data_IF_086725322134
#
_entry.id   IF_086725322134
#
_cell.length_a   1.000
_cell.length_b   1.000
_cell.length_c   1.000
_cell.angle_alpha   90.00
_cell.angle_beta   90.00
_cell.angle_gamma   90.00
#
_symmetry.space_group_name_H-M   'P 1'
#
loop_
_entity.id
_entity.type
_entity.pdbx_description
1 polymer ?
#
# COMPACT_ATOMS: atom_id res chain seq x y z
N UNK A 1 6.77 25.40 7.84
CA UNK A 1 6.56 24.89 6.28
C UNK A 1 6.32 23.37 6.54
N UNK A 2 5.34 22.75 5.91
CA UNK A 2 5.66 21.01 6.21
C UNK A 2 6.76 21.02 4.56
N UNK A 3 7.24 20.20 5.22
CA UNK A 3 8.51 19.47 4.27
C UNK A 3 7.76 18.78 2.87
N UNK A 4 8.57 19.06 1.96
CA UNK A 4 8.47 17.69 0.80
C UNK A 4 9.62 17.88 0.35
N UNK A 5 9.24 16.63 -0.52
CA UNK A 5 10.60 15.55 -1.46
C UNK A 5 10.01 15.61 -2.96
N UNK A 6 10.66 16.07 -3.96
CA UNK A 6 10.40 16.23 -5.17
C UNK A 6 11.38 14.93 -6.30
N UNK A 7 10.94 14.65 -7.25
CA UNK A 7 11.96 13.90 -8.12
C UNK A 7 11.27 13.16 -9.38
N UNK A 8 12.25 13.14 -9.57
CA UNK A 8 11.78 12.09 -11.25
C UNK A 8 12.04 10.55 -10.60
N UNK A 9 10.47 9.85 -10.91
CA UNK A 9 10.46 8.12 -11.12
C UNK A 9 10.59 8.06 -12.05
N UNK A 10 11.75 6.98 -12.78
CA UNK A 10 11.38 5.98 -13.33
C UNK A 10 11.19 4.50 -13.11
N UNK A 11 9.92 3.57 -13.55
CA UNK A 11 9.65 2.36 -13.70
C UNK A 11 9.79 1.73 -14.59
N UNK A 12 11.27 0.75 -14.51
CA UNK A 12 11.36 0.03 -15.79
C UNK A 12 10.74 -1.78 -15.72
N UNK A 13 9.50 -2.47 -16.73
CA UNK A 13 9.15 -3.71 -16.20
C UNK A 13 9.67 -4.20 -17.82
N UNK A 14 10.60 -5.84 -17.60
CA UNK A 14 10.49 -7.02 -18.39
C UNK A 14 9.88 -7.93 -18.12
N UNK A 15 9.05 -8.54 -18.78
CA UNK A 15 8.42 -9.52 -19.02
C UNK A 15 8.86 -11.03 -19.90
N UNK A 16 8.98 -11.89 -19.10
CA UNK A 16 9.83 -13.24 -19.75
C UNK A 16 8.67 -14.04 -20.09
N UNK A 17 8.73 -14.19 -21.34
CA UNK A 17 7.74 -15.07 -21.80
C UNK A 17 7.83 -15.45 -23.21
N UNK A 18 7.61 -16.42 -24.03
CA UNK A 18 8.25 -17.23 -25.26
C UNK A 18 7.54 -15.86 -25.89
N UNK A 19 8.75 -16.05 -26.95
CA UNK A 19 8.99 -14.95 -28.05
C UNK A 19 7.76 -15.09 -29.27
N UNK A 20 7.40 -16.39 -29.26
CA UNK A 20 5.86 -16.71 -30.09
C UNK A 20 4.60 -16.08 -29.02
N UNK A 21 4.68 -15.98 -27.98
CA UNK A 21 3.19 -15.54 -27.27
C UNK A 21 2.75 -14.21 -27.83
N UNK A 22 1.48 -14.61 -27.50
CA UNK A 22 -0.18 -13.93 -28.39
C UNK A 22 -0.91 -13.42 -27.21
N UNK A 23 -0.76 -12.98 -25.91
CA UNK A 23 -1.33 -13.02 -24.87
C UNK A 23 -0.72 -12.79 -23.64
N UNK A 24 0.07 -11.75 -23.86
CA UNK A 24 0.91 -11.41 -22.46
C UNK A 24 0.53 -9.58 -22.19
N UNK A 25 -0.10 -9.43 -20.77
CA UNK A 25 -0.76 -8.74 -20.17
C UNK A 25 -0.06 -8.05 -19.02
N UNK A 26 0.06 -6.74 -18.96
CA UNK A 26 0.81 -6.32 -17.64
C UNK A 26 -0.40 -4.67 -17.17
N UNK A 27 -0.34 -5.24 -16.18
CA UNK A 27 -1.04 -3.80 -14.95
C UNK A 27 -0.36 -3.22 -14.14
N UNK A 28 0.24 -1.42 -14.10
CA UNK A 28 1.48 -1.22 -12.88
C UNK A 28 0.43 -0.30 -12.61
N UNK A 29 0.65 -0.13 -10.94
CA UNK A 29 -0.01 0.39 -10.21
C UNK A 29 0.13 2.16 -11.04
N UNK A 30 -1.02 2.94 -11.25
CA UNK A 30 -0.75 4.53 -11.78
C UNK A 30 -0.44 5.50 -10.89
N UNK A 31 0.04 6.69 -10.24
CA UNK A 31 -0.05 7.41 -9.85
C UNK A 31 -0.77 8.55 -10.12
N UNK A 32 -1.79 8.91 -9.00
CA UNK A 32 -1.90 10.05 -9.21
C UNK A 32 -1.66 11.21 -8.11
N UNK A 33 -2.39 12.56 -8.42
CA UNK A 33 -2.21 13.81 -7.17
C UNK A 33 -2.98 13.58 -6.88
N UNK A 34 -2.91 14.43 -5.16
CA UNK A 34 -3.50 14.43 -4.06
C UNK A 34 -3.57 15.60 -3.16
N UNK A 35 -4.10 15.81 -1.94
CA UNK A 35 -4.07 16.91 -1.05
C UNK A 35 -2.03 16.53 -0.78
N UNK A 36 -1.72 15.33 -0.40
CA UNK A 36 0.12 15.60 -0.29
C UNK A 36 1.00 15.01 -1.11
N UNK A 37 0.51 15.01 -2.55
CA UNK A 37 1.38 14.55 -3.70
C UNK A 37 1.26 14.73 -4.43
N UNK A 38 1.72 15.47 -5.62
CA UNK A 38 1.91 15.78 -7.05
C UNK A 38 2.32 15.03 -7.86
N UNK A 39 1.70 14.79 -8.77
CA UNK A 39 2.44 13.78 -10.05
C UNK A 39 1.99 14.49 -11.05
N UNK A 40 2.98 14.67 -12.06
CA UNK A 40 3.36 15.26 -13.10
C UNK A 40 4.12 14.81 -14.38
N UNK A 41 4.45 14.88 -15.76
CA UNK A 41 4.97 14.90 -16.64
C UNK A 41 5.13 13.48 -16.89
N UNK A 42 3.95 12.51 -16.90
CA UNK A 42 3.68 11.25 -16.71
C UNK A 42 4.21 10.40 -18.43
N UNK A 43 4.86 9.85 -18.93
CA UNK A 43 5.14 9.29 -20.12
C UNK A 43 5.45 7.40 -19.77
N UNK A 44 4.92 7.11 -21.04
CA UNK A 44 5.01 5.89 -20.87
C UNK A 44 5.46 5.14 -22.22
N UNK A 45 6.14 4.55 -22.10
CA UNK A 45 6.91 4.01 -23.43
C UNK A 45 7.43 2.35 -23.22
N UNK A 46 7.51 1.79 -24.30
CA UNK A 46 7.39 0.00 -24.75
C UNK A 46 7.43 -0.36 -25.90
N UNK A 47 7.05 -1.60 -26.11
CA UNK A 47 7.07 -2.10 -27.36
C UNK A 47 5.42 -2.86 -27.43
N UNK A 48 5.21 -2.39 -26.65
CA UNK A 48 3.53 -3.40 -26.46
C UNK A 48 2.83 -2.53 -27.55
N UNK A 49 1.84 -3.75 -27.77
CA UNK A 49 0.62 -3.75 -29.01
C UNK A 49 -0.16 -2.49 -29.10
N UNK A 50 -0.55 -2.10 -27.71
CA UNK A 50 -1.64 -1.22 -27.46
C UNK A 50 -1.63 -0.62 -25.43
N UNK A 51 -1.16 0.23 -25.39
CA UNK A 51 -1.71 0.61 -23.60
C UNK A 51 -2.99 1.58 -23.44
N UNK A 52 -3.07 1.40 -21.78
CA UNK A 52 -4.34 2.68 -21.52
C UNK A 52 -4.35 2.61 -20.36
N UNK A 53 -4.88 3.86 -19.44
CA UNK A 53 -4.98 4.36 -18.22
C UNK A 53 -6.19 3.87 -17.71
N UNK A 54 -6.76 2.53 -16.85
CA UNK A 54 -8.11 2.52 -16.51
C UNK A 54 -8.04 2.44 -15.26
N UNK A 55 -9.74 2.87 -14.86
CA UNK A 55 -9.51 3.00 -13.17
C UNK A 55 -10.65 1.47 -13.09
N UNK A 56 -10.31 1.42 -11.81
CA UNK A 56 -11.31 0.07 -11.01
C UNK A 56 -12.29 0.51 -10.27
N UNK A 57 -13.34 -0.17 -10.44
CA UNK A 57 -14.69 0.40 -9.57
C UNK A 57 -14.52 0.62 -8.40
N UNK A 58 -14.29 -0.39 -8.17
CA UNK A 58 -14.12 -0.36 -6.34
C UNK A 58 -13.52 0.27 -5.32
N UNK A 59 -12.32 0.21 -5.76
CA UNK A 59 -12.07 1.29 -5.07
C UNK A 59 -11.06 2.64 -5.45
N UNK A 60 -11.10 2.92 -6.75
CA UNK A 60 -10.99 3.79 -7.85
C UNK A 60 -9.46 3.75 -8.06
N UNK A 61 -9.00 2.98 -7.83
CA UNK A 61 -7.57 2.90 -8.07
C UNK A 61 -7.40 2.84 -9.69
N UNK A 62 -6.25 3.80 -10.15
CA UNK A 62 -6.26 3.28 -11.45
C UNK A 62 -4.68 2.18 -12.07
N UNK A 63 -4.83 1.57 -13.11
CA UNK A 63 -3.69 0.92 -13.63
C UNK A 63 -3.26 1.49 -14.95
N UNK A 64 -1.84 1.40 -15.25
CA UNK A 64 -1.63 1.29 -16.73
C UNK A 64 -1.49 0.01 -16.98
N UNK A 65 -2.35 -0.09 -17.92
CA UNK A 65 -2.63 -1.20 -18.51
C UNK A 65 -1.73 -1.49 -19.75
N UNK A 66 -0.92 -2.59 -20.02
CA UNK A 66 0.01 -2.85 -21.58
C UNK A 66 -0.31 -4.01 -22.32
N UNK A 67 -0.49 -4.53 -23.58
CA UNK A 67 -0.66 -5.95 -24.16
C UNK A 67 -0.08 -6.51 -25.38
N UNK A 68 0.50 -7.52 -25.29
CA UNK A 68 1.84 -8.07 -26.49
C UNK A 68 0.55 -8.81 -27.11
N UNK A 69 0.47 -8.33 -28.09
CA UNK A 69 -0.69 -9.51 -29.03
C UNK A 69 -0.12 -10.08 -30.61
N UNK A 70 0.98 -9.28 -30.31
CA UNK A 70 1.81 -10.44 -31.94
C UNK A 70 3.58 -10.97 -30.87
N UNK A 71 3.87 -11.28 -31.74
CA UNK A 71 5.25 -12.26 -31.24
C UNK A 71 5.51 -10.61 -31.02
N UNK A 72 6.88 -10.85 -30.32
CA UNK A 72 7.49 -9.33 -29.59
C UNK A 72 8.53 -10.59 -28.76
N UNK A 73 9.77 -9.99 -28.78
CA UNK A 73 11.17 -10.31 -27.95
C UNK A 73 11.02 -9.21 -27.26
N UNK A 74 11.76 -9.43 -25.96
CA UNK A 74 12.34 -8.60 -25.49
C UNK A 74 11.19 -7.29 -24.54
N UNK A 75 10.28 -8.12 -24.01
CA UNK A 75 9.10 -7.03 -23.82
C UNK A 75 9.19 -5.77 -22.52
N UNK A 76 9.18 -5.32 -22.89
CA UNK A 76 9.86 -3.92 -22.03
C UNK A 76 8.69 -2.81 -22.03
N UNK A 77 8.05 -2.36 -20.72
CA UNK A 77 7.44 -0.98 -20.71
C UNK A 77 8.07 -0.31 -19.53
N UNK A 78 8.14 1.10 -20.10
CA UNK A 78 8.63 2.20 -18.91
C UNK A 78 7.59 3.19 -18.79
N UNK A 79 7.47 3.08 -17.49
CA UNK A 79 6.27 4.37 -17.18
C UNK A 79 7.49 5.16 -16.43
N UNK A 80 7.59 6.85 -16.52
CA UNK A 80 8.64 7.58 -16.14
C UNK A 80 7.15 9.15 -15.29
N UNK A 81 7.58 9.80 -14.63
CA UNK A 81 7.14 11.02 -14.19
C UNK A 81 7.91 11.71 -13.07
N UNK A 82 7.12 12.81 -12.66
CA UNK A 82 7.87 13.49 -11.51
C UNK A 82 6.79 13.31 -10.50
N UNK A 83 7.44 13.35 -9.26
CA UNK A 83 6.25 13.57 -7.64
C UNK A 83 7.40 14.33 -6.64
N UNK A 84 6.21 14.76 -6.25
CA UNK A 84 6.25 15.98 -4.91
C UNK A 84 5.36 15.40 -4.26
N UNK A 85 6.13 14.94 -3.26
CA UNK A 85 5.10 14.34 -1.91
C UNK A 85 5.49 15.36 -0.51
N UNK A 86 4.60 15.45 0.12
CA UNK A 86 4.92 16.32 1.33
C UNK A 86 5.02 15.35 2.63
N UNK A 87 5.21 15.84 3.59
CA UNK A 87 5.02 15.61 4.99
C UNK A 87 3.39 15.77 5.35
N UNK A 88 2.64 14.92 5.80
CA UNK A 88 1.27 15.34 6.63
C UNK A 88 1.31 14.86 8.09
N UNK A 89 0.87 15.72 8.88
CA UNK A 89 0.28 15.84 10.28
C UNK A 89 -1.07 16.05 10.72
N UNK A 90 -1.55 14.63 11.03
CA UNK A 90 -2.82 15.34 11.43
C UNK A 90 -3.28 14.11 12.64
N UNK A 91 -3.05 15.32 14.19
CA UNK A 91 -2.87 14.41 15.54
C UNK A 91 -4.03 15.52 16.38
N UNK A 92 -4.62 16.57 15.62
CA UNK A 92 -5.26 17.45 16.53
C UNK A 92 -6.96 16.82 16.03
N UNK A 93 -7.80 15.93 16.91
CA UNK A 93 -9.06 14.89 16.37
C UNK A 93 -10.24 15.99 17.18
N UNK A 94 -10.93 16.41 16.50
CA UNK A 94 -11.90 16.87 17.07
C UNK A 94 -12.52 15.89 18.31
N UNK A 95 -12.70 17.41 19.35
CA UNK A 95 -13.69 17.12 20.43
C UNK A 95 -15.06 15.87 20.34
N UNK A 96 -15.93 16.12 19.39
CA UNK A 96 -16.76 15.66 19.34
C UNK A 96 -16.61 14.60 17.52
N UNK A 97 -16.84 13.80 17.10
CA UNK A 97 -16.86 13.49 16.51
C UNK A 97 -18.17 13.00 15.72
N UNK A 98 -18.66 13.39 14.68
CA UNK A 98 -19.99 13.28 13.94
C UNK A 98 -20.23 11.76 13.16
N UNK A 99 -21.54 11.48 12.63
CA UNK A 99 -21.80 9.64 12.53
C UNK A 99 -20.75 9.38 11.12
N UNK A 100 -20.61 8.20 10.76
CA UNK A 100 -19.60 7.72 9.89
C UNK A 100 -20.68 7.75 8.33
N UNK A 101 -20.48 9.12 7.21
CA UNK A 101 -20.52 9.02 6.30
C UNK A 101 -21.08 7.85 5.60
N UNK A 102 -22.01 7.70 4.29
CA UNK A 102 -22.42 6.33 4.45
C UNK A 102 -21.41 6.09 3.42
N UNK A 103 -20.60 6.60 1.91
CA UNK A 103 -19.53 6.25 1.57
C UNK A 103 -18.48 5.73 1.88
N UNK A 104 -18.49 6.02 3.51
CA UNK A 104 -16.96 5.37 3.99
C UNK A 104 -17.44 4.24 5.34
N UNK A 105 -18.50 3.66 5.19
CA UNK A 105 -19.24 2.69 5.41
C UNK A 105 -18.65 1.17 5.08
N UNK A 106 -18.10 1.61 4.04
CA UNK A 106 -17.59 0.19 3.05
C UNK A 106 -16.37 -0.34 4.03
N UNK A 107 -15.14 0.88 3.90
CA UNK A 107 -14.34 0.34 5.01
C UNK A 107 -14.21 -0.17 6.73
N UNK A 108 -15.58 -0.60 6.70
CA UNK A 108 -15.90 -1.20 8.02
C UNK A 108 -16.12 -2.84 7.88
N UNK A 109 -16.65 -3.23 5.80
CA UNK A 109 -16.79 -4.79 5.68
C UNK A 109 -16.08 -5.86 5.80
N UNK A 110 -15.94 -6.65 5.86
CA UNK A 110 -14.78 -7.69 6.07
C UNK A 110 -14.35 -7.70 4.44
N UNK A 111 -13.17 -8.69 4.16
CA UNK A 111 -13.34 -9.21 2.86
C UNK A 111 -12.28 -10.27 2.96
N UNK A 112 -11.99 -11.20 2.39
CA UNK A 112 -11.50 -12.26 2.27
C UNK A 112 -9.84 -12.48 2.93
N UNK A 113 -9.07 -11.21 3.15
CA UNK A 113 -8.19 -11.24 3.22
C UNK A 113 -7.95 -9.87 4.46
N UNK A 114 -9.24 -9.32 4.64
CA UNK A 114 -9.15 -8.66 5.83
C UNK A 114 -10.49 -9.28 6.62
N UNK A 115 -10.43 -9.93 7.58
CA UNK A 115 -11.37 -10.60 8.22
C UNK A 115 -11.51 -9.75 9.34
N UNK A 116 -12.84 -9.33 10.14
CA UNK A 116 -13.62 -8.59 11.13
C UNK A 116 -14.23 -9.40 11.82
N UNK A 117 -13.90 -11.09 12.41
CA UNK A 117 -14.77 -11.69 12.92
C UNK A 117 -13.56 -12.43 13.88
N UNK A 118 -14.16 -13.47 14.00
CA UNK A 118 -13.21 -14.32 15.00
C UNK A 118 -12.37 -13.83 16.03
N UNK A 119 -10.57 -14.14 16.29
CA UNK A 119 -9.95 -13.89 17.01
C UNK A 119 -9.46 -12.22 17.02
N UNK A 120 -9.79 -12.08 15.73
CA UNK A 120 -9.66 -10.15 15.24
C UNK A 120 -10.43 -9.45 16.42
N UNK A 121 -12.54 -9.79 16.11
CA UNK A 121 -13.15 -9.39 16.39
C UNK A 121 -12.81 -9.40 18.35
N UNK A 122 -12.20 -10.55 18.91
CA UNK A 122 -12.17 -10.84 20.35
C UNK A 122 -10.85 -9.88 21.11
N UNK A 123 -9.98 -9.41 20.11
CA UNK A 123 -9.40 -8.71 20.49
C UNK A 123 -9.44 -7.00 20.52
N UNK A 124 -10.02 -6.56 18.93
CA UNK A 124 -10.79 -5.81 18.52
C UNK A 124 -11.62 -5.08 19.94
N UNK A 125 -12.44 -6.06 20.47
CA UNK A 125 -13.84 -5.82 22.17
C UNK A 125 -12.70 -5.96 23.23
N UNK A 126 -11.61 -6.44 23.50
CA UNK A 126 -10.57 -6.22 24.61
C UNK A 126 -9.85 -5.53 25.00
N UNK A 127 -9.70 -4.35 23.62
CA UNK A 127 -8.52 -2.90 23.92
C UNK A 127 -9.77 -1.91 23.14
N UNK A 128 -10.77 -1.91 23.33
CA UNK A 128 -11.57 -0.63 23.00
C UNK A 128 -13.03 -0.85 23.15
N UNK A 129 -13.32 -1.60 24.19
CA UNK A 129 -14.73 -1.96 25.03
C UNK A 129 -14.90 -0.46 25.71
N UNK A 130 -14.25 0.35 26.36
CA UNK A 130 -14.32 1.35 27.51
C UNK A 130 -14.09 2.53 26.49
N UNK A 131 -13.72 2.83 24.87
CA UNK A 131 -13.80 3.99 24.04
C UNK A 131 -14.69 3.94 23.46
N UNK A 132 -15.23 5.38 22.95
CA UNK A 132 -15.93 6.05 22.87
C UNK A 132 -15.75 6.28 21.01
N UNK A 133 -14.54 7.38 20.99
CA UNK A 133 -14.44 7.78 19.25
C UNK A 133 -13.69 7.24 19.18
N UNK A 134 -13.97 7.17 17.75
CA UNK A 134 -13.66 6.27 16.51
C UNK A 134 -11.55 6.96 16.82
N UNK A 135 -11.38 8.27 16.89
CA UNK A 135 -9.86 8.34 17.16
C UNK A 135 -8.96 7.37 18.28
N UNK A 136 -9.72 7.44 19.49
CA UNK A 136 -9.27 6.42 20.47
C UNK A 136 -9.40 4.87 20.61
N UNK A 137 -10.36 4.38 19.68
CA UNK A 137 -10.20 3.42 19.20
C UNK A 137 -9.36 2.62 18.15
N UNK A 138 -8.63 4.07 16.99
CA UNK A 138 -7.80 3.43 16.39
C UNK A 138 -6.75 3.51 17.22
N UNK A 139 -6.68 4.39 18.27
CA UNK A 139 -5.34 4.65 18.87
C UNK A 139 -4.89 3.36 19.82
N UNK A 140 -5.84 2.68 20.20
CA UNK A 140 -5.87 1.68 20.96
C UNK A 140 -5.61 0.27 20.05
N UNK A 141 -6.26 0.26 18.79
CA UNK A 141 -5.76 -0.87 17.82
C UNK A 141 -4.18 -0.59 17.48
N UNK A 142 -4.02 0.55 16.90
CA UNK A 142 -2.71 0.74 16.56
C UNK A 142 -1.57 0.73 17.62
N UNK A 143 -1.47 1.19 18.88
CA UNK A 143 -0.45 1.12 20.06
C UNK A 143 -0.78 -0.66 19.98
N UNK A 144 -1.45 -1.34 20.45
CA UNK A 144 -1.70 -3.29 20.25
C UNK A 144 -0.51 -3.86 19.48
N UNK A 145 -0.74 -3.17 17.51
CA UNK A 145 -0.06 -3.04 17.13
C UNK A 145 1.23 -3.55 16.94
N UNK A 146 1.35 -1.81 17.50
CA UNK A 146 2.99 -1.95 17.63
C UNK A 146 3.78 -2.56 18.60
N UNK A 147 2.94 -3.00 19.82
CA UNK A 147 3.51 -3.61 20.74
C UNK A 147 3.28 -5.62 20.46
N UNK A 148 2.27 -6.27 19.89
CA UNK A 148 2.08 -7.21 19.47
C UNK A 148 2.69 -7.98 17.97
N UNK A 149 3.13 -6.94 17.47
CA UNK A 149 3.85 -7.40 16.58
C UNK A 149 5.01 -7.21 15.94
N UNK A 150 5.98 -8.08 15.13
CA UNK A 150 7.81 -7.36 14.92
C UNK A 150 8.06 -7.86 13.56
N UNK A 151 8.88 -6.80 13.03
CA UNK A 151 9.52 -6.79 12.25
C UNK A 151 10.06 -7.81 11.56
N UNK A 152 9.90 -8.49 10.15
CA UNK A 152 10.82 -10.08 10.07
C UNK A 152 11.12 -9.54 8.66
N UNK A 153 12.52 -9.19 9.13
CA UNK A 153 13.32 -9.33 7.66
C UNK A 153 13.43 -10.58 6.58
N UNK A 154 13.19 -11.60 6.66
CA UNK A 154 13.01 -12.43 5.75
C UNK A 154 11.66 -12.58 4.98
N UNK A 155 10.72 -12.18 5.41
CA UNK A 155 9.11 -12.18 4.75
C UNK A 155 9.85 -11.22 3.30
N UNK A 156 8.92 -12.29 2.28
CA UNK A 156 9.40 -11.61 0.75
C UNK A 156 8.41 -10.14 0.88
N UNK A 157 9.01 -9.92 -0.24
CA UNK A 157 8.36 -8.35 -0.77
C UNK A 157 8.00 -7.49 0.60
N UNK A 158 6.75 -7.01 0.86
CA UNK A 158 6.03 -6.54 1.98
C UNK A 158 5.04 -7.15 2.64
N UNK A 159 5.02 -8.69 2.46
CA UNK A 159 4.26 -9.81 2.45
C UNK A 159 3.08 -10.08 1.74
N UNK A 160 2.16 -10.94 2.36
CA UNK A 160 1.12 -11.01 1.98
C UNK A 160 0.00 -10.09 2.63
N UNK A 161 0.02 -9.77 3.97
CA UNK A 161 -1.29 -9.33 4.41
C UNK A 161 -2.37 -10.27 4.95
N UNK A 162 -2.04 -11.45 4.90
CA UNK A 162 -3.15 -12.44 5.12
C UNK A 162 -3.67 -12.67 6.48
N UNK A 163 -4.40 -11.88 7.15
CA UNK A 163 -4.60 -11.63 8.76
C UNK A 163 -5.03 -13.01 9.66
N UNK A 164 -5.65 -13.72 9.20
CA UNK A 164 -5.79 -15.01 9.61
C UNK A 164 -4.08 -16.05 9.75
N UNK A 165 -3.65 -15.52 8.95
CA UNK A 165 -1.88 -16.27 9.10
C UNK A 165 -1.57 -15.25 10.54
N UNK A 166 -1.62 -13.94 10.03
CA UNK A 166 -0.60 -12.75 10.88
C UNK A 166 -1.26 -12.69 12.29
N UNK A 167 -2.71 -12.94 12.47
CA UNK A 167 -2.72 -12.25 14.11
C UNK A 167 -2.64 -13.71 14.71
N UNK A 168 -2.11 -14.89 14.17
CA UNK A 168 -1.21 -15.84 15.23
C UNK A 168 0.08 -15.48 15.32
N UNK A 169 0.74 -15.43 13.85
CA UNK A 169 2.23 -15.42 13.66
C UNK A 169 2.72 -14.28 14.39
N UNK A 170 2.20 -12.85 14.45
CA UNK A 170 2.60 -11.73 14.52
C UNK A 170 3.51 -11.26 13.82
N UNK A 171 4.25 -11.62 13.20
CA UNK A 171 5.32 -11.43 12.34
C UNK A 171 5.49 -11.27 10.88
N UNK A 172 6.28 -10.08 10.19
CA UNK A 172 6.12 -9.94 9.08
C UNK A 172 6.79 -8.25 8.50
N UNK A 173 6.27 -8.07 7.36
CA UNK A 173 6.72 -7.09 7.14
C UNK A 173 5.18 -5.80 6.71
N UNK A 174 5.61 -4.81 6.09
CA UNK A 174 4.73 -3.75 6.08
C UNK A 174 3.30 -3.88 5.91
N UNK A 175 2.70 -4.93 4.80
CA UNK A 175 1.37 -5.24 4.39
C UNK A 175 0.99 -6.19 5.67
N UNK A 176 1.79 -7.32 5.93
CA UNK A 176 1.50 -8.29 7.08
C UNK A 176 0.89 -6.98 7.75
N UNK A 177 1.58 -6.04 8.91
CA UNK A 177 1.52 -5.33 10.01
C UNK A 177 0.08 -4.64 9.98
N UNK A 178 0.02 -3.67 8.97
CA UNK A 178 -0.63 -2.93 8.20
C UNK A 178 -2.27 -3.51 7.92
N UNK A 179 -2.08 -4.64 7.27
CA UNK A 179 -3.38 -5.60 7.64
C UNK A 179 -4.25 -5.96 8.45
N UNK A 180 -3.13 -6.57 9.80
CA UNK A 180 -3.66 -6.62 10.76
C UNK A 180 -4.01 -5.38 11.60
N UNK A 181 -3.72 -4.37 11.57
CA UNK A 181 -4.31 -2.73 12.01
C UNK A 181 -5.31 -2.65 10.96
N UNK A 182 -6.19 -2.72 10.08
CA UNK A 182 -6.79 -2.74 9.55
C UNK A 182 -7.91 -3.88 9.21
N UNK A 183 -7.68 -5.05 9.73
CA UNK A 183 -8.90 -5.81 10.56
C UNK A 183 -9.16 -5.67 11.58
N UNK A 184 -8.68 -5.49 13.00
CA UNK A 184 -8.80 -4.98 13.98
C UNK A 184 -9.41 -3.75 14.21
N UNK A 185 -9.13 -2.78 13.59
CA UNK A 185 -9.68 -1.47 13.30
C UNK A 185 -11.51 -1.47 12.90
N UNK A 186 -11.43 -2.24 11.89
CA UNK A 186 -12.89 -2.85 10.75
C UNK A 186 -13.89 -3.26 12.21
N UNK A 187 -13.30 -4.65 12.64
CA UNK A 187 -13.63 -4.93 13.97
C UNK A 187 -14.48 -4.15 15.37
N UNK A 188 -13.24 -3.32 15.45
CA UNK A 188 -13.67 -2.40 16.53
C UNK A 188 -14.97 -1.11 16.06
N UNK A 189 -15.31 -1.20 14.93
CA UNK A 189 -16.06 -0.01 14.30
C UNK A 189 -15.07 0.67 13.79
N UNK A 190 -13.78 1.11 13.37
CA UNK A 190 -13.05 2.06 12.61
C UNK A 190 -13.32 2.08 11.53
N UNK A 191 -13.83 2.78 10.71
CA UNK A 191 -13.51 2.68 8.85
C UNK A 191 -11.84 2.97 8.69
N UNK A 192 -11.16 2.10 8.53
CA UNK A 192 -9.77 1.79 7.71
C UNK A 192 -9.81 0.95 6.43
N UNK A 193 -8.55 1.34 5.93
CA UNK A 193 -7.66 0.75 4.96
C UNK A 193 -6.33 0.96 4.42
N UNK A 194 -5.59 -0.01 3.49
CA UNK A 194 -4.17 0.04 3.19
C UNK A 194 -4.06 1.47 2.15
N UNK A 195 -2.83 1.97 2.50
CA UNK A 195 -2.35 2.46 1.24
C UNK A 195 -1.15 2.11 1.04
N UNK A 196 -1.04 1.75 -0.58
CA UNK A 196 0.05 1.02 -0.97
C UNK A 196 0.60 2.10 -1.98
N UNK A 197 2.13 2.02 -1.96
CA UNK A 197 2.72 3.19 -2.30
C UNK A 197 4.38 2.55 -2.86
N UNK A 198 5.32 3.82 -2.88
CA UNK A 198 6.46 4.07 -3.02
C UNK A 198 7.20 4.95 -2.09
N UNK A 199 8.49 4.61 -1.74
CA UNK A 199 9.71 5.53 -0.88
C UNK A 199 10.09 6.44 -2.40
N UNK A 200 10.19 7.29 -2.09
CA UNK A 200 11.01 8.30 -2.50
C UNK A 200 12.79 8.31 -2.35
N UNK A 201 13.17 8.46 -2.80
CA UNK A 201 15.14 7.97 -2.77
C UNK A 201 15.56 9.57 -1.88
N UNK A 202 16.09 9.36 -0.69
CA UNK A 202 16.57 10.52 0.20
C UNK A 202 17.96 10.84 -0.18
N UNK A 203 18.92 10.22 -1.36
CA UNK A 203 20.05 10.77 -2.64
C UNK A 203 20.07 11.38 -3.46
N UNK A 204 20.19 12.53 -4.37
CA UNK A 204 20.09 12.73 -5.76
C UNK A 204 19.78 11.92 -6.47
N UNK A 205 20.42 10.71 -6.81
CA UNK A 205 20.16 9.33 -7.53
C UNK A 205 19.97 8.32 -7.14
N UNK A 206 19.12 7.44 -6.90
CA UNK A 206 18.84 6.12 -5.76
C UNK A 206 17.91 4.62 -6.52
N UNK A 207 18.52 3.88 -6.21
CA UNK A 207 17.37 2.67 -7.03
C UNK A 207 16.17 2.48 -5.75
N UNK A 208 15.34 2.68 -5.98
CA UNK A 208 14.73 2.11 -4.98
C UNK A 208 13.32 1.36 -5.27
N UNK A 209 13.86 -0.01 -6.25
CA UNK A 209 13.81 -1.09 -6.30
C UNK A 209 12.70 -2.11 -5.25
N UNK A 210 13.95 -1.90 -4.34
CA UNK A 210 12.85 -2.10 -2.90
C UNK A 210 12.60 -1.20 -2.08
N UNK A 211 11.69 -0.07 -2.53
CA UNK A 211 11.39 1.15 -1.82
C UNK A 211 9.78 0.82 -1.76
N UNK A 212 9.05 -0.30 -2.57
CA UNK A 212 7.53 -0.25 -1.97
C UNK A 212 7.46 -0.42 -0.18
N UNK A 213 6.71 0.26 -0.20
CA UNK A 213 6.00 0.47 1.46
C UNK A 213 4.30 0.37 1.35
N UNK A 214 3.65 -0.18 2.51
CA UNK A 214 2.51 0.37 2.67
C UNK A 214 2.22 0.18 3.81
N UNK A 215 1.09 1.17 4.18
CA UNK A 215 0.73 2.10 5.51
C UNK A 215 -0.61 2.25 5.84
N UNK A 216 -1.33 2.11 7.10
CA UNK A 216 -2.92 2.28 7.13
C UNK A 216 -3.13 3.16 7.19
N UNK A 217 -4.28 3.74 6.77
CA UNK A 217 -5.42 4.90 6.77
C UNK A 217 -6.54 4.56 8.04
N UNK A 218 -7.15 5.26 8.74
CA UNK A 218 -8.54 4.85 9.74
C UNK A 218 -9.04 6.56 9.27
N UNK A 219 -10.33 6.48 8.87
CA UNK A 219 -11.23 7.97 8.70
C UNK A 219 -11.70 7.82 10.37
N UNK A 220 -11.52 9.44 10.98
CA UNK A 220 -12.53 10.26 11.85
C UNK A 220 -13.38 10.79 11.09
N UNK A 221 -15.01 10.90 11.87
CA UNK A 221 -15.77 11.43 10.78
C UNK A 221 -15.82 12.99 11.55
N UNK A 222 -16.11 13.69 10.24
CA UNK A 222 -15.66 15.25 10.19
C UNK A 222 -14.21 16.10 10.19
N UNK A 223 -13.24 14.75 10.35
CA UNK A 223 -12.03 15.36 10.12
C UNK A 223 -11.40 14.25 8.91
N UNK A 224 -11.46 13.37 8.42
CA UNK A 224 -11.23 12.84 7.02
C UNK A 224 -10.59 11.37 7.55
N UNK A 225 -9.50 10.64 6.38
CA UNK A 225 -8.69 10.06 6.61
C UNK A 225 -7.00 10.54 6.99
N UNK A 226 -6.75 9.74 8.76
CA UNK A 226 -5.24 9.92 9.34
C UNK A 226 -4.76 8.95 9.08
N UNK A 227 -3.61 8.79 8.99
CA UNK A 227 -2.06 7.92 8.45
C UNK A 227 -2.23 7.39 10.02
N UNK A 228 -1.76 5.83 9.93
CA UNK A 228 -1.22 5.56 11.10
C UNK A 228 0.14 4.15 10.19
N UNK A 229 1.20 3.65 10.88
CA UNK A 229 2.02 3.54 10.15
C UNK A 229 2.78 2.77 11.36
N UNK A 230 2.34 1.58 11.71
CA UNK A 230 2.64 0.83 13.08
C UNK A 230 4.30 -0.04 12.38
N UNK A 231 3.99 -0.36 11.21
CA UNK A 231 4.94 -1.32 10.43
C UNK A 231 6.50 -0.57 10.32
N UNK A 232 6.40 1.05 9.82
CA UNK A 232 7.55 1.84 10.23
C UNK A 232 7.95 2.21 11.28
N UNK A 233 7.40 2.20 12.55
CA UNK A 233 7.66 2.06 13.88
C UNK A 233 8.45 0.53 14.09
N UNK A 234 8.00 -0.34 13.69
CA UNK A 234 8.62 -1.99 13.91
C UNK A 234 10.12 -1.86 13.33
N UNK A 235 9.60 -1.52 11.48
CA UNK A 235 11.04 -1.37 11.06
C UNK A 235 12.36 -0.85 11.80
N UNK A 236 11.81 0.48 12.30
CA UNK A 236 12.89 1.48 12.87
C UNK A 236 13.43 0.59 14.48
N UNK A 237 12.57 0.10 15.33
CA UNK A 237 12.83 -0.33 16.18
C UNK A 237 14.02 -1.61 15.89
N UNK A 238 13.20 -2.29 15.05
CA UNK A 238 14.41 -3.54 14.24
C UNK A 238 15.72 -2.28 14.01
N UNK A 239 15.76 -1.30 13.61
CA UNK A 239 16.92 -1.31 12.53
C UNK A 239 17.69 -0.62 13.58
N UNK A 240 17.38 0.40 14.64
CA UNK A 240 18.12 1.31 15.23
C UNK A 240 17.96 0.31 16.74
N UNK A 241 17.74 -0.79 17.03
CA UNK A 241 17.97 -1.38 18.13
C UNK A 241 16.88 -0.86 19.62
N UNK A 242 16.11 -0.22 19.05
CA UNK A 242 15.28 0.62 19.97
C UNK A 242 13.89 -0.28 20.67
N UNK A 243 13.56 -0.44 22.22
CA UNK A 243 12.45 -1.13 22.34
C UNK A 243 11.64 -0.05 22.81
N UNK A 244 10.22 -0.52 23.07
CA UNK A 244 8.98 0.31 23.10
C UNK A 244 9.37 1.81 23.71
N UNK A 245 10.13 2.16 24.92
CA UNK A 245 10.51 3.04 25.62
C UNK A 245 11.16 4.09 25.00
N UNK A 246 11.86 3.48 24.19
CA UNK A 246 12.84 4.27 22.51
C UNK A 246 12.28 4.59 22.03
N UNK A 247 11.39 3.90 21.50
CA UNK A 247 9.98 4.31 20.26
C UNK A 247 9.61 5.29 20.31
N UNK A 248 9.43 5.67 21.94
CA UNK A 248 8.13 6.14 21.61
C UNK A 248 7.43 7.88 20.60
N UNK A 249 8.68 8.92 20.25
CA UNK A 249 8.76 9.98 19.65
C UNK A 249 8.23 8.89 18.09
N UNK A 250 8.90 7.81 17.92
CA UNK A 250 8.19 7.26 16.48
C UNK A 250 6.87 7.25 16.40
N UNK A 251 6.43 5.93 18.04
CA UNK A 251 4.63 5.85 17.80
C UNK A 251 4.00 6.62 18.14
N UNK A 252 4.56 8.12 18.48
CA UNK A 252 3.41 9.07 18.50
C UNK A 252 3.90 9.76 17.01
N UNK A 253 4.85 9.97 16.40
CA UNK A 253 4.82 10.24 15.11
C UNK A 253 3.96 9.95 13.84
N UNK A 254 4.28 8.31 14.05
CA UNK A 254 3.47 7.59 12.95
C UNK A 254 1.79 6.90 13.22
N UNK A 255 1.56 7.69 14.30
CA UNK A 255 0.35 8.15 14.87
C UNK A 255 -0.46 9.28 13.76
N UNK A 256 -0.96 9.40 12.74
CA UNK A 256 -1.45 10.63 12.72
C UNK A 256 -0.13 11.52 11.51
N UNK A 257 0.86 10.30 11.60
CA UNK A 257 2.31 11.19 10.71
C UNK A 257 2.78 10.74 9.53
N UNK A 258 2.79 10.82 8.28
CA UNK A 258 3.71 10.25 7.30
C UNK A 258 4.47 11.72 6.92
N UNK A 259 5.51 11.09 6.95
CA UNK A 259 7.15 11.65 5.93
C UNK A 259 7.10 11.80 4.49
N UNK A 260 7.48 12.94 4.31
CA UNK A 260 7.74 13.42 2.92
C UNK A 260 8.41 12.38 2.02
N UNK A 261 8.83 11.26 1.88
CA UNK A 261 9.72 10.60 1.63
C UNK A 261 8.76 9.31 0.74
N UNK A 262 7.25 9.49 0.80
CA UNK A 262 6.32 8.43 -0.01
C UNK A 262 5.16 8.98 -0.84
N UNK A 263 5.11 8.33 -1.84
CA UNK A 263 3.74 8.50 -2.82
C UNK A 263 2.44 7.78 -2.46
N UNK A 264 1.62 7.34 -2.51
CA UNK A 264 0.36 6.53 -2.45
C UNK A 264 0.25 6.19 -4.06
N UNK A 265 0.17 4.85 -4.58
CA UNK A 265 -0.06 4.02 -5.65
C UNK A 265 -1.45 3.49 -5.97
N UNK A 266 -2.06 3.44 -4.78
CA UNK A 266 -3.28 2.29 -4.62
C UNK A 266 -3.69 2.40 -3.27
N UNK A 267 -5.26 3.01 -3.15
CA UNK A 267 -5.61 2.72 -1.71
C UNK A 267 -6.70 1.96 -1.23
N UNK A 268 -7.09 1.00 -0.39
CA UNK A 268 -7.90 0.02 -0.26
C UNK A 268 -8.08 -1.41 -1.28
N UNK A 269 -8.86 -1.70 -1.42
CA UNK A 269 -8.55 -2.83 -2.03
C UNK A 269 -8.12 -4.25 -1.53
N UNK A 270 -8.75 -5.40 -1.23
CA UNK A 270 -7.88 -6.85 -1.21
C UNK A 270 -9.11 -7.46 -1.47
N UNK A 271 -8.46 -8.34 -3.14
CA UNK A 271 -9.23 -9.24 -3.33
C UNK A 271 -10.34 -8.87 -4.39
N UNK A 272 -9.87 -7.80 -5.11
CA UNK A 272 -10.71 -7.24 -6.33
C UNK A 272 -10.11 -7.32 -7.62
N UNK A 273 -10.85 -7.12 -8.42
CA UNK A 273 -10.26 -7.40 -10.21
C UNK A 273 -10.09 -6.05 -10.71
N UNK A 274 -8.50 -6.11 -11.28
CA UNK A 274 -8.05 -4.77 -12.48
C UNK A 274 -9.19 -4.22 -13.37
N UNK A 275 -8.89 -3.06 -13.87
CA UNK A 275 -9.16 -2.84 -15.66
C UNK A 275 -8.34 -2.71 -16.52
N UNK A 276 -8.40 -3.47 -17.55
CA UNK A 276 -9.19 -4.80 -17.82
C UNK A 276 -8.91 -5.88 -16.79
N UNK A 277 -9.81 -6.49 -16.63
CA UNK A 277 -10.15 -7.90 -15.94
C UNK A 277 -8.56 -8.81 -16.12
N UNK A 278 -8.02 -8.84 -14.88
CA UNK A 278 -7.19 -10.37 -14.92
C UNK A 278 -7.87 -11.27 -15.34
N UNK A 279 -7.23 -12.37 -15.97
CA UNK A 279 -8.16 -13.90 -15.92
C UNK A 279 -7.49 -14.64 -14.30
N UNK A 280 -6.70 -14.12 -13.98
CA UNK A 280 -6.13 -15.60 -12.79
C UNK A 280 -6.48 -15.09 -11.25
N UNK A 281 -7.48 -14.66 -11.08
CA UNK A 281 -8.68 -14.58 -9.74
C UNK A 281 -8.19 -13.27 -9.58
N UNK A 282 -8.88 -13.19 -8.60
CA UNK A 282 -8.68 -11.36 -7.84
C UNK A 282 -7.02 -11.42 -6.82
N UNK A 283 -7.13 -9.89 -7.31
CA UNK A 283 -5.57 -9.84 -6.98
C UNK A 283 -5.90 -9.82 -5.43
N UNK A 284 -4.98 -9.68 -5.06
CA UNK A 284 -4.76 -9.75 -3.13
C UNK A 284 -4.37 -8.03 -2.71
N UNK A 285 -3.38 -7.65 -3.33
CA UNK A 285 -3.27 -5.92 -3.68
C UNK A 285 -2.82 -5.33 -4.59
N UNK A 286 -2.55 -4.33 -4.78
CA UNK A 286 -2.15 -3.45 -5.75
C UNK A 286 -1.20 -2.73 -5.73
N UNK A 287 0.18 -2.63 -5.65
CA UNK A 287 1.46 -2.30 -5.27
C UNK A 287 2.44 -2.42 -6.36
N UNK A 288 2.73 -3.77 -6.82
CA UNK A 288 3.64 -3.92 -7.20
C UNK A 288 3.41 -4.27 -9.34
N UNK A 289 4.21 -4.23 -10.33
CA UNK A 289 3.51 -4.46 -11.24
C UNK A 289 3.18 -5.64 -11.58
N UNK A 290 1.85 -6.29 -12.05
CA UNK A 290 0.89 -7.54 -12.37
C UNK A 290 1.10 -8.03 -13.89
N UNK A 291 2.08 -9.18 -14.15
CA UNK A 291 1.74 -9.71 -15.35
C UNK A 291 1.04 -10.81 -15.87
N UNK A 292 0.25 -11.47 -16.87
CA UNK A 292 -0.65 -12.33 -17.06
C UNK A 292 0.07 -12.72 -18.56
N UNK A 293 0.86 -14.05 -18.66
CA UNK A 293 0.70 -14.89 -19.85
C UNK A 293 0.16 -16.02 -20.59
N UNK A 294 -0.47 -15.46 -21.30
CA UNK A 294 -1.45 -17.09 -21.47
C UNK A 294 -2.41 -17.47 -20.72
N UNK A 295 -3.09 -16.25 -19.95
CA UNK A 295 -4.30 -16.00 -19.00
C UNK A 295 -4.17 -16.78 -17.57
N UNK A 296 -2.46 -16.74 -17.56
CA UNK A 296 -1.70 -17.30 -16.12
C UNK A 296 -0.81 -16.62 -15.80
N UNK A 297 -1.23 -15.66 -14.31
CA UNK A 297 -0.17 -14.37 -13.55
C UNK A 297 1.16 -15.13 -13.18
N UNK A 298 2.19 -14.33 -13.73
CA UNK A 298 3.48 -14.49 -13.22
C UNK A 298 3.40 -14.18 -11.81
N UNK A 299 4.72 -14.77 -11.02
CA UNK A 299 5.25 -14.18 -9.36
C UNK A 299 5.19 -12.83 -9.70
N UNK A 300 4.43 -12.31 -8.47
CA UNK A 300 4.06 -10.66 -8.27
C UNK A 300 4.66 -10.23 -7.49
N UNK A 301 4.96 -10.80 -6.24
CA UNK A 301 5.42 -10.34 -5.28
C UNK A 301 6.76 -10.11 -5.09
N UNK A 302 6.95 -8.61 -5.42
CA UNK A 302 8.24 -8.08 -5.49
C UNK A 302 8.90 -8.39 -7.05
N UNK A 303 10.28 -7.55 -7.50
CA UNK A 303 10.91 -8.55 -8.65
C UNK A 303 10.89 -9.79 -8.81
N UNK A 304 10.59 -10.33 -9.92
CA UNK A 304 10.86 -11.77 -10.18
C UNK A 304 12.08 -12.35 -11.39
N UNK A 305 12.16 -13.14 -11.16
CA UNK A 305 12.89 -13.91 -12.40
C UNK A 305 11.97 -13.51 -14.00
N UNK A 306 10.80 -13.75 -13.67
CA UNK A 306 10.10 -13.57 -15.12
C UNK A 306 9.41 -12.42 -14.91
N UNK A 307 9.14 -11.70 -13.76
CA UNK A 307 8.66 -10.29 -14.07
C UNK A 307 9.49 -9.66 -13.35
N UNK A 308 10.68 -8.79 -13.96
CA UNK A 308 11.81 -8.19 -13.59
C UNK A 308 10.90 -6.20 -13.62
N UNK A 309 11.38 -5.71 -12.42
CA UNK A 309 11.25 -4.15 -12.36
C UNK A 309 12.21 -3.78 -11.85
N UNK A 310 12.85 -2.41 -11.92
CA UNK A 310 13.41 -1.73 -12.18
C UNK A 310 12.98 -0.17 -11.49
N UNK A 311 12.79 0.28 -10.40
CA UNK A 311 12.54 1.82 -10.01
C UNK A 311 13.59 2.63 -9.88
N UNK A 312 13.99 3.56 -10.34
CA UNK A 312 14.91 4.66 -10.41
C UNK A 312 14.64 6.01 -9.77
N UNK A 313 15.09 6.33 -8.67
CA UNK A 313 14.70 8.09 -8.30
C UNK A 313 16.10 9.03 -8.72
N UNK A 314 15.14 10.10 -9.17
CA UNK A 314 16.11 10.82 -9.37
C UNK A 314 15.58 12.32 -8.80
N UNK A 315 16.30 13.11 -7.76
CA UNK A 315 16.23 14.05 -7.39
C UNK A 315 15.81 15.93 -8.02
N UNK A 316 14.71 16.46 -8.47
CA UNK A 316 15.15 17.97 -8.78
C UNK A 316 15.56 19.04 -7.77
#
# INVERSE_FOLDING_TARGET
>A
MAKDRSGQIELTVTIAAPDDSKDVKIWIPYPVSNNVQDISNIRINGNFSQSGVYGEKETGNLALYAEWTTPTKDRAITLTFNATARELIKKEFPAVESNIPVEIKEYLKSTIFIPTDGKVKEIALSITNDKQKISEKARAVYQWVVENTVRDPDTKGCGTGEVDIQIVKRSGKCADISSVFVSIARAAGVPAREVFGLRLGKKDEEDMTGGHHCWSEFYVPGYGWVPADAADVRKIMLVDKLDLKGAQDKIGYYFGGVEQYRIALARGGRGYYLSPRQNDGPLNYFMYPYSEVNGKSLEWLAAQTDLKYKVMFKAH
#
